data_IF_037195164376
#
_entry.id   IF_037195164376
#
_cell.length_a   1.000
_cell.length_b   1.000
_cell.length_c   1.000
_cell.angle_alpha   90.00
_cell.angle_beta   90.00
_cell.angle_gamma   90.00
#
_symmetry.space_group_name_H-M   'P 1'
#
loop_
_entity.id
_entity.type
_entity.pdbx_description
1 polymer ?
#
# COMPACT_ATOMS: atom_id res chain seq x y z
N UNK A 1 13.59 40.70 16.87
CA UNK A 1 12.85 39.51 16.37
C UNK A 1 13.46 38.06 16.45
N UNK A 2 13.26 37.50 18.14
CA UNK A 2 13.64 35.99 17.63
C UNK A 2 12.85 35.28 17.15
N UNK A 3 13.56 34.68 16.37
CA UNK A 3 12.27 33.80 15.72
C UNK A 3 13.26 32.35 16.78
N UNK A 4 11.67 32.06 17.17
CA UNK A 4 12.00 30.69 17.76
C UNK A 4 12.45 29.75 17.07
N UNK A 5 13.21 28.81 18.06
CA UNK A 5 13.90 27.29 17.41
C UNK A 5 12.48 26.84 16.80
N UNK A 6 12.43 25.94 15.90
CA UNK A 6 11.69 25.14 15.61
C UNK A 6 11.66 24.08 16.28
N UNK A 7 10.58 23.50 17.10
CA UNK A 7 10.54 22.56 18.42
C UNK A 7 10.45 21.23 17.52
N UNK A 8 11.50 20.31 17.82
CA UNK A 8 11.53 19.36 17.40
C UNK A 8 10.32 18.31 17.25
N UNK A 9 9.79 17.94 16.35
CA UNK A 9 8.98 17.20 16.19
C UNK A 9 9.23 15.23 16.34
N UNK A 10 9.75 15.35 17.72
CA UNK A 10 10.34 13.58 18.10
C UNK A 10 9.41 13.00 19.25
N UNK A 11 8.38 12.04 18.45
CA UNK A 11 7.17 11.71 19.11
C UNK A 11 7.29 10.59 19.62
N UNK A 12 8.35 10.47 20.79
CA UNK A 12 8.65 9.23 20.94
C UNK A 12 7.92 8.46 22.06
N UNK A 13 7.17 8.90 22.20
CA UNK A 13 5.72 8.57 23.48
C UNK A 13 4.71 8.32 22.61
N UNK A 14 4.55 8.57 21.19
CA UNK A 14 3.43 7.96 20.36
C UNK A 14 3.18 6.56 20.18
N UNK A 15 2.61 5.80 20.08
CA UNK A 15 2.19 4.48 19.80
C UNK A 15 3.24 4.89 18.37
N UNK A 16 3.63 3.56 17.66
CA UNK A 16 4.04 3.32 16.79
C UNK A 16 3.33 2.99 15.13
N UNK A 17 1.97 2.72 15.53
CA UNK A 17 1.09 2.47 14.68
C UNK A 17 -0.55 3.13 15.32
N UNK A 18 -1.37 3.80 14.02
CA UNK A 18 -2.53 4.37 14.66
C UNK A 18 -3.55 2.79 14.58
N UNK A 19 -4.16 2.81 15.39
CA UNK A 19 -5.29 1.86 15.57
C UNK A 19 -6.20 1.99 14.32
N UNK A 20 -6.40 1.00 14.04
CA UNK A 20 -7.36 0.75 12.82
C UNK A 20 -8.98 0.42 13.56
N UNK A 21 -9.86 0.59 12.96
CA UNK A 21 -11.03 -0.28 13.11
C UNK A 21 -10.92 -1.53 12.81
N UNK A 22 -11.62 -2.96 13.60
CA UNK A 22 -11.21 -4.12 12.94
C UNK A 22 -12.52 -4.30 12.55
N UNK A 23 -11.62 -5.18 10.95
CA UNK A 23 -13.22 -6.10 10.41
C UNK A 23 -14.13 -7.14 11.01
N UNK A 24 -14.92 -7.45 10.45
CA UNK A 24 -15.91 -8.64 11.40
C UNK A 24 -14.91 -9.91 10.97
N UNK A 25 -15.37 -10.63 11.86
CA UNK A 25 -14.77 -12.21 12.06
C UNK A 25 -14.74 -12.72 10.94
N UNK A 26 -16.15 -12.72 9.86
CA UNK A 26 -16.01 -13.54 8.99
C UNK A 26 -15.19 -12.77 7.53
N UNK A 27 -14.83 -11.66 8.02
CA UNK A 27 -14.02 -11.09 6.64
C UNK A 27 -12.62 -10.99 6.64
N UNK A 28 -11.84 -11.23 5.35
CA UNK A 28 -10.23 -10.85 5.41
C UNK A 28 -10.59 -9.37 4.64
N UNK A 29 -9.14 -8.45 5.23
CA UNK A 29 -8.68 -7.25 4.75
C UNK A 29 -8.20 -7.60 3.09
N UNK A 30 -8.77 -7.12 2.11
CA UNK A 30 -9.10 -7.47 0.47
C UNK A 30 -7.83 -6.09 0.12
N UNK A 31 -6.65 -6.58 0.01
CA UNK A 31 -5.47 -5.37 -0.54
C UNK A 31 -5.86 -4.76 -1.72
N UNK A 32 -6.79 -5.64 -2.32
CA UNK A 32 -6.92 -5.25 -3.94
C UNK A 32 -7.97 -4.31 -3.90
N UNK A 33 -8.67 -4.27 -3.16
CA UNK A 33 -10.03 -4.19 -3.11
C UNK A 33 -10.32 -2.53 -3.62
N UNK A 34 -9.30 -1.40 -3.54
CA UNK A 34 -9.02 -0.17 -4.24
C UNK A 34 -8.53 -0.16 -5.51
N UNK A 35 -7.61 -1.33 -5.94
CA UNK A 35 -7.20 -1.86 -7.45
C UNK A 35 -7.98 -2.18 -8.38
N UNK A 36 -8.82 -2.85 -7.57
CA UNK A 36 -9.84 -4.00 -7.99
C UNK A 36 -11.02 -2.50 -9.07
N UNK A 37 -11.37 -1.49 -8.63
CA UNK A 37 -12.26 -0.69 -9.06
C UNK A 37 -12.08 -0.11 -10.11
N UNK A 38 -10.54 -0.04 -10.49
CA UNK A 38 -10.01 1.07 -12.00
C UNK A 38 -9.92 0.01 -12.72
N UNK A 39 -9.33 -1.65 -11.85
CA UNK A 39 -9.08 -2.35 -12.89
C UNK A 39 -9.84 -3.60 -14.06
N UNK A 40 -9.68 -3.87 -14.99
CA UNK A 40 -10.78 -3.96 -15.84
C UNK A 40 -11.38 -5.80 -15.46
N UNK A 41 -10.21 -6.53 -15.10
CA UNK A 41 -9.78 -8.31 -14.54
C UNK A 41 -9.60 -8.04 -12.98
N UNK A 42 -9.58 -9.20 -12.15
CA UNK A 42 -8.55 -8.96 -11.16
C UNK A 42 -7.41 -9.61 -11.34
N UNK A 43 -6.86 -10.37 -12.65
CA UNK A 43 -5.51 -10.40 -13.30
C UNK A 43 -4.70 -9.04 -13.73
N UNK A 44 -5.52 -8.33 -14.12
CA UNK A 44 -5.11 -6.47 -14.75
C UNK A 44 -4.66 -5.96 -12.53
N UNK A 45 -5.58 -6.45 -12.07
CA UNK A 45 -5.06 -5.43 -10.51
C UNK A 45 -3.86 -6.10 -10.10
N UNK A 46 -3.51 -7.03 -10.16
CA UNK A 46 -2.85 -7.96 -9.68
C UNK A 46 -1.36 -7.66 -10.22
N UNK A 47 -1.61 -7.16 -11.56
CA UNK A 47 -0.79 -6.72 -12.63
C UNK A 47 -0.14 -5.80 -12.13
N UNK A 48 -1.04 -4.36 -11.92
CA UNK A 48 -0.94 -2.96 -11.64
C UNK A 48 -0.32 -2.93 -9.97
N UNK A 49 -0.02 -3.96 -9.18
CA UNK A 49 -0.02 -4.02 -7.81
C UNK A 49 1.70 -4.74 -7.70
N UNK A 50 2.07 -5.48 -8.51
CA UNK A 50 3.40 -6.17 -8.66
C UNK A 50 3.74 -4.96 -9.48
N UNK A 51 3.47 -4.23 -10.50
CA UNK A 51 4.13 -3.11 -11.11
C UNK A 51 4.41 -2.15 -10.43
N UNK A 52 3.69 -1.39 -9.42
CA UNK A 52 4.26 -0.75 -8.39
C UNK A 52 5.19 -1.42 -7.46
N UNK A 53 5.41 -2.61 -7.05
CA UNK A 53 6.40 -2.88 -6.18
C UNK A 53 7.62 -3.75 -7.12
N UNK A 54 7.39 -3.56 -8.24
CA UNK A 54 8.62 -3.68 -8.95
C UNK A 54 9.77 -2.38 -9.07
N UNK A 55 10.82 -2.83 -8.54
CA UNK A 55 12.06 -2.01 -8.45
C UNK A 55 12.00 -1.35 -10.56
N UNK A 56 12.91 -0.16 -10.23
CA UNK A 56 13.34 0.84 -11.52
C UNK A 56 14.44 0.21 -11.74
N UNK A 57 14.50 -0.43 -13.36
CA UNK A 57 15.75 -1.21 -13.37
C UNK A 57 15.53 -2.94 -13.55
N UNK A 58 14.64 -3.66 -12.87
CA UNK A 58 14.62 -4.82 -13.30
C UNK A 58 13.90 -5.45 -14.18
N UNK A 59 13.53 -6.41 -14.93
CA UNK A 59 12.99 -7.05 -15.91
C UNK A 59 11.55 -7.00 -15.56
N UNK A 60 10.93 -6.87 -16.53
CA UNK A 60 8.97 -6.44 -16.63
C UNK A 60 8.60 -7.85 -16.26
N UNK A 61 7.74 -7.99 -15.41
CA UNK A 61 6.60 -9.03 -15.12
C UNK A 61 6.30 -9.55 -16.53
N UNK A 62 6.68 -11.18 -16.44
CA UNK A 62 6.42 -11.83 -17.43
C UNK A 62 4.85 -12.30 -17.23
N UNK A 63 3.90 -11.86 -18.00
CA UNK A 63 2.44 -12.93 -17.82
C UNK A 63 2.56 -14.09 -18.46
N UNK A 64 2.57 -15.25 -17.44
CA UNK A 64 2.51 -16.56 -17.90
C UNK A 64 0.71 -17.24 -18.26
N UNK A 65 1.03 -17.32 -20.09
CA UNK A 65 -0.26 -17.34 -20.87
C UNK A 65 -0.03 -18.75 -20.59
N UNK A 66 -1.04 -19.68 -19.53
CA UNK A 66 -0.57 -20.94 -19.53
C UNK A 66 -2.29 -21.26 -20.37
N UNK A 67 -1.66 -21.83 -21.84
CA UNK A 67 -2.40 -22.39 -22.86
C UNK A 67 -3.10 -24.18 -22.16
#
# INVERSE_FOLDING_TARGET
MDAGAPEEQRHIDEPHARRAEPIPAHEKPDQLADKKRDAEDHQEALLDEAIEETFPGSDPISPKHIT
#
